data_IF_671590649620
#
_entry.id   IF_671590649620
#
_cell.length_a   1.000
_cell.length_b   1.000
_cell.length_c   1.000
_cell.angle_alpha   90.00
_cell.angle_beta   90.00
_cell.angle_gamma   90.00
#
_symmetry.space_group_name_H-M   'P 1'
#
loop_
_entity.id
_entity.type
_entity.pdbx_description
1 polymer ?
#
# COMPACT_ATOMS: atom_id res chain seq x y z
N UNK A 1 27.10 7.57 3.45
CA UNK A 1 26.32 6.05 3.69
C UNK A 1 25.30 6.23 2.67
N UNK A 2 25.78 5.47 1.63
CA UNK A 2 24.76 5.64 0.20
C UNK A 2 23.07 5.02 0.73
N UNK A 3 22.13 5.85 0.24
CA UNK A 3 20.84 5.78 0.31
C UNK A 3 20.53 5.43 -1.22
N UNK A 4 19.47 4.16 -1.12
CA UNK A 4 19.27 3.10 -2.14
C UNK A 4 17.66 3.86 -1.83
N UNK A 5 16.80 4.43 -2.74
CA UNK A 5 15.79 4.22 -2.86
C UNK A 5 15.22 4.09 -4.41
N UNK A 6 14.21 2.87 -4.32
CA UNK A 6 13.65 2.86 -5.57
C UNK A 6 12.68 1.26 -5.12
N UNK A 7 12.30 0.55 -6.79
CA UNK A 7 11.55 -0.70 -6.58
C UNK A 7 12.17 -1.88 -5.92
N UNK A 8 11.03 -2.84 -5.48
CA UNK A 8 11.54 -3.68 -5.14
C UNK A 8 12.28 -5.05 -6.02
N UNK A 9 12.01 -4.75 -7.09
CA UNK A 9 13.17 -5.32 -7.96
C UNK A 9 14.28 -5.16 -8.17
N UNK A 10 14.82 -3.99 -8.11
CA UNK A 10 16.07 -3.03 -7.79
C UNK A 10 17.00 -3.80 -6.80
N UNK A 11 15.66 -4.46 -5.39
CA UNK A 11 16.35 -4.95 -3.88
C UNK A 11 16.93 -5.92 -3.72
N UNK A 12 16.53 -7.16 -4.52
CA UNK A 12 16.60 -8.85 -5.01
C UNK A 12 18.23 -9.03 -5.13
N UNK A 13 18.97 -7.66 -5.69
CA UNK A 13 20.44 -8.73 -5.70
C UNK A 13 21.68 -7.41 -4.91
N UNK A 14 20.69 -6.70 -3.69
CA UNK A 14 21.47 -5.86 -2.94
C UNK A 14 21.10 -6.19 -1.59
N UNK A 15 20.18 -7.18 -1.22
CA UNK A 15 19.35 -7.15 0.38
C UNK A 15 20.50 -7.92 1.04
N UNK A 16 21.81 -8.66 0.48
CA UNK A 16 23.31 -9.09 0.99
C UNK A 16 23.89 -8.02 1.89
N UNK A 17 23.70 -6.86 1.46
CA UNK A 17 24.64 -5.89 1.55
C UNK A 17 24.23 -4.87 2.34
N UNK A 18 22.80 -4.47 2.43
CA UNK A 18 22.06 -3.20 2.56
C UNK A 18 20.79 -3.51 3.61
N UNK A 19 20.54 -2.71 4.43
CA UNK A 19 19.16 -3.11 5.08
C UNK A 19 17.93 -2.65 4.79
N UNK A 20 17.01 -2.99 4.94
CA UNK A 20 15.53 -2.37 3.80
C UNK A 20 14.89 -1.90 5.47
N UNK A 21 15.02 -0.81 4.79
CA UNK A 21 14.01 0.39 5.91
C UNK A 21 12.93 0.56 5.13
N UNK A 22 11.61 0.73 5.88
CA UNK A 22 10.09 1.27 5.35
C UNK A 22 9.73 2.29 6.17
N UNK A 23 9.80 3.69 6.33
CA UNK A 23 9.24 5.01 6.88
C UNK A 23 8.07 5.04 7.11
N UNK A 24 7.72 4.31 7.00
CA UNK A 24 5.90 4.52 7.26
C UNK A 24 5.44 2.77 7.44
N UNK A 25 4.90 2.97 9.02
CA UNK A 25 4.27 1.66 8.89
C UNK A 25 2.47 2.01 9.69
N UNK A 26 2.13 1.35 9.41
CA UNK A 26 0.36 1.32 9.58
C UNK A 26 -0.31 2.61 9.29
N UNK A 27 0.49 3.04 8.23
CA UNK A 27 0.05 4.72 8.04
C UNK A 27 0.61 5.60 8.39
N UNK A 28 1.20 5.77 9.25
CA UNK A 28 2.47 6.79 10.31
C UNK A 28 3.35 6.51 9.96
N UNK A 29 4.44 8.09 9.55
CA UNK A 29 5.90 7.91 9.83
C UNK A 29 6.37 7.90 10.71
N UNK A 30 7.41 6.55 10.91
CA UNK A 30 8.05 6.01 12.35
C UNK A 30 9.64 6.35 12.01
N UNK A 31 9.98 6.88 10.74
CA UNK A 31 11.10 6.81 10.27
C UNK A 31 11.32 8.11 9.66
N UNK A 32 11.38 9.78 10.52
CA UNK A 32 11.69 10.78 9.49
C UNK A 32 12.91 11.20 9.07
N UNK A 33 14.02 10.50 9.36
CA UNK A 33 15.30 10.63 8.80
C UNK A 33 15.33 9.65 7.03
N UNK A 34 14.53 8.86 7.44
CA UNK A 34 14.25 7.26 6.05
C UNK A 34 13.29 8.22 4.95
N UNK A 35 12.12 8.64 5.55
CA UNK A 35 11.19 9.63 5.12
C UNK A 35 12.07 10.81 3.98
N UNK A 36 12.54 11.65 4.65
CA UNK A 36 13.54 12.87 4.17
C UNK A 36 14.22 12.67 3.05
N UNK A 37 14.92 11.36 3.29
CA UNK A 37 15.73 10.71 1.73
C UNK A 37 14.73 10.47 1.09
N UNK A 38 13.39 9.42 1.33
CA UNK A 38 12.44 9.23 0.43
C UNK A 38 11.56 10.16 -0.23
N UNK A 39 11.19 11.05 -0.01
CA UNK A 39 11.13 12.47 -0.18
C UNK A 39 11.97 13.59 -1.36
N UNK A 40 13.77 13.14 -0.47
CA UNK A 40 14.48 14.25 -1.73
C UNK A 40 14.66 13.03 -2.82
N UNK A 41 14.28 11.79 -2.74
CA UNK A 41 14.37 11.16 -4.26
C UNK A 41 13.07 11.34 -4.90
N UNK A 42 12.17 11.60 -4.14
CA UNK A 42 10.95 11.44 -5.45
C UNK A 42 10.82 12.87 -5.64
N UNK A 43 11.43 13.98 -5.28
CA UNK A 43 11.40 15.41 -5.53
C UNK A 43 12.69 15.90 -6.87
N UNK A 44 13.77 15.29 -6.49
CA UNK A 44 14.49 15.05 -7.29
C UNK A 44 14.90 14.50 -8.60
N UNK A 45 14.75 13.32 -8.13
CA UNK A 45 15.20 12.25 -9.21
C UNK A 45 14.22 11.84 -10.02
N UNK A 46 12.36 11.70 -9.36
CA UNK A 46 11.50 11.36 -9.92
C UNK A 46 10.83 12.47 -10.68
N UNK A 47 10.40 13.32 -9.80
CA UNK A 47 9.57 14.82 -10.64
C UNK A 47 10.31 15.63 -11.18
N UNK A 48 12.04 15.68 -10.73
CA UNK A 48 13.10 15.95 -11.64
C UNK A 48 12.65 17.63 -11.47
N UNK A 49 12.31 18.10 -10.01
CA UNK A 49 11.65 19.85 -10.43
C UNK A 49 12.59 20.39 -8.70
N UNK A 50 12.94 21.75 -9.48
CA UNK A 50 13.50 22.75 -8.25
C UNK A 50 11.92 22.64 -6.94
N UNK A 51 12.45 22.68 -5.73
CA UNK A 51 11.34 22.53 -4.89
C UNK A 51 10.93 24.16 -4.79
N UNK A 52 11.96 24.99 -4.47
CA UNK A 52 12.18 26.37 -4.45
C UNK A 52 11.22 27.14 -5.45
N UNK A 53 10.79 26.28 -6.38
CA UNK A 53 10.16 27.18 -7.21
C UNK A 53 8.53 26.19 -7.49
N UNK A 54 8.35 25.46 -6.67
CA UNK A 54 6.71 24.66 -6.79
C UNK A 54 5.87 24.62 -5.23
N UNK A 55 4.87 24.82 -5.40
CA UNK A 55 4.08 24.42 -4.52
C UNK A 55 3.97 23.03 -4.39
N UNK A 56 3.67 22.72 -3.13
CA UNK A 56 3.46 20.91 -2.57
C UNK A 56 2.01 20.75 -1.91
N UNK A 57 1.77 19.81 -2.46
CA UNK A 57 0.20 19.08 -2.06
C UNK A 57 0.81 17.98 -0.97
N UNK A 58 0.74 17.76 0.17
CA UNK A 58 1.29 16.49 0.79
C UNK A 58 -0.15 15.79 1.46
N UNK A 59 -0.37 14.94 1.68
CA UNK A 59 -1.40 13.99 1.91
C UNK A 59 -0.74 13.14 3.23
N UNK A 60 -1.60 13.38 4.63
CA UNK A 60 -1.71 12.45 5.51
C UNK A 60 -2.75 11.57 5.97
N UNK A 61 -2.72 10.84 6.76
CA UNK A 61 -3.55 9.87 7.61
C UNK A 61 -4.39 10.50 7.93
N UNK A 62 -5.61 10.19 8.61
CA UNK A 62 -7.37 11.04 9.15
C UNK A 62 -6.49 11.39 10.76
N UNK A 63 -6.02 10.10 10.90
CA UNK A 63 -5.61 10.04 12.52
C UNK A 63 -4.22 10.65 12.71
N UNK A 64 -3.41 11.44 11.54
CA UNK A 64 -2.05 11.63 12.11
C UNK A 64 -1.90 12.55 12.90
N UNK A 65 -0.85 13.02 14.10
CA UNK A 65 -1.12 13.21 15.35
C UNK A 65 -0.03 14.51 14.55
N UNK A 66 -1.03 15.68 15.34
CA UNK A 66 -0.58 17.35 14.85
C UNK A 66 1.17 17.26 14.82
N UNK A 67 1.88 16.76 15.61
CA UNK A 67 3.52 17.06 15.67
C UNK A 67 3.96 16.02 14.78
N UNK A 68 3.48 15.47 13.94
CA UNK A 68 3.45 14.64 12.77
C UNK A 68 3.83 15.39 11.49
N UNK A 69 2.81 16.35 11.70
CA UNK A 69 2.26 17.56 10.65
C UNK A 69 3.21 18.94 10.66
N UNK A 70 3.45 19.10 11.83
CA UNK A 70 4.93 20.17 12.11
C UNK A 70 5.90 19.56 11.77
N UNK A 71 6.19 18.75 11.69
CA UNK A 71 7.36 18.13 11.65
C UNK A 71 7.58 17.79 9.91
N UNK A 72 6.67 17.46 9.53
CA UNK A 72 6.51 17.05 7.68
C UNK A 72 6.63 18.63 7.61
N UNK A 73 5.59 19.78 7.86
CA UNK A 73 5.66 21.02 7.17
C UNK A 73 7.52 21.73 7.36
N UNK A 74 8.03 21.35 8.94
CA UNK A 74 9.45 21.87 8.89
C UNK A 74 10.47 21.21 7.82
N UNK A 75 10.56 19.63 7.78
CA UNK A 75 11.24 19.29 6.63
C UNK A 75 11.02 19.60 5.29
N UNK A 76 9.85 20.37 4.82
CA UNK A 76 9.75 20.53 3.45
C UNK A 76 10.02 22.41 3.33
N UNK A 77 9.79 23.17 4.13
CA UNK A 77 10.17 24.14 4.56
C UNK A 77 11.86 24.60 4.44
N UNK A 78 12.78 23.64 5.61
CA UNK A 78 13.81 23.79 6.22
C UNK A 78 14.51 23.24 5.09
N UNK A 79 14.42 21.24 4.74
CA UNK A 79 15.13 20.60 3.88
C UNK A 79 15.26 21.20 2.68
N UNK A 80 14.02 21.32 2.34
CA UNK A 80 13.85 21.43 0.84
C UNK A 80 13.29 22.54 0.12
N UNK A 81 12.92 23.87 1.76
CA UNK A 81 13.14 25.01 0.61
C UNK A 81 11.84 25.24 -0.53
N UNK A 82 10.54 24.39 -0.07
CA UNK A 82 9.74 24.74 -1.09
C UNK A 82 8.48 25.97 -0.83
N UNK A 83 8.35 26.24 -2.58
CA UNK A 83 7.83 27.79 -2.27
C UNK A 83 6.23 27.90 -1.39
N UNK A 84 5.65 26.70 -1.15
CA UNK A 84 4.62 26.31 -0.62
C UNK A 84 4.07 25.36 -0.19
N UNK A 85 3.25 25.05 0.61
CA UNK A 85 2.97 23.38 1.07
C UNK A 85 1.51 23.90 1.70
N UNK A 86 0.67 22.50 0.94
CA UNK A 86 -0.41 22.69 1.76
C UNK A 86 -1.04 20.66 1.97
N UNK A 87 -1.48 20.54 3.42
CA UNK A 87 -1.04 19.36 3.80
C UNK A 87 -3.21 19.24 3.67
N UNK A 88 -3.29 17.56 3.15
CA UNK A 88 -4.81 17.44 2.79
C UNK A 88 -5.00 16.17 3.86
N UNK A 89 -5.89 15.56 4.04
CA UNK A 89 -6.50 14.62 4.70
C UNK A 89 -6.56 13.58 3.39
N UNK A 90 -5.97 11.79 3.17
CA UNK A 90 -5.86 11.40 2.08
C UNK A 90 -7.36 11.00 1.97
N UNK A 91 -8.46 10.98 2.70
CA UNK A 91 -9.78 10.27 2.19
C UNK A 91 -10.74 11.63 2.12
N UNK A 92 -10.32 12.69 1.87
CA UNK A 92 -11.20 13.95 1.51
C UNK A 92 -11.09 13.99 0.39
N UNK A 93 -9.58 13.69 -0.22
CA UNK A 93 -9.09 14.33 -1.22
C UNK A 93 -9.31 12.70 -2.22
N UNK A 94 -9.56 12.17 -2.41
CA UNK A 94 -10.37 10.97 -2.74
C UNK A 94 -11.32 10.77 -2.85
N UNK A 95 -12.39 11.60 -1.89
CA UNK A 95 -13.61 11.51 -1.93
C UNK A 95 -13.95 12.27 -3.03
N UNK A 96 -13.50 13.69 -3.08
CA UNK A 96 -13.34 15.27 -4.33
C UNK A 96 -12.88 14.81 -5.69
N UNK A 97 -11.99 13.36 -5.63
CA UNK A 97 -11.48 13.18 -6.74
C UNK A 97 -13.00 12.04 -7.38
N UNK A 98 -13.47 11.57 -6.61
CA UNK A 98 -14.82 10.96 -7.23
C UNK A 98 -15.83 11.84 -8.22
N UNK A 99 -15.97 13.30 -7.53
CA UNK A 99 -16.64 13.96 -8.30
C UNK A 99 -16.89 14.49 -9.90
N UNK A 100 -18.16 14.19 -10.32
CA UNK A 100 -18.17 14.51 -12.35
C UNK A 100 -17.90 16.34 -11.83
N UNK A 101 -17.76 16.31 -13.27
CA UNK A 101 -17.45 17.94 -13.49
C UNK A 101 -18.82 18.44 -12.90
N UNK A 102 -19.62 18.16 -13.13
CA UNK A 102 -21.08 18.83 -12.86
C UNK A 102 -21.60 18.92 -11.44
N UNK A 103 -21.14 17.86 -10.72
CA UNK A 103 -20.61 18.03 -9.12
C UNK A 103 -20.06 19.12 -8.76
N UNK A 104 -19.06 19.16 -9.06
CA UNK A 104 -17.84 20.38 -8.98
C UNK A 104 -18.68 21.86 -9.70
N UNK A 105 -18.88 21.99 -10.52
CA UNK A 105 -19.90 23.07 -10.91
C UNK A 105 -21.23 23.36 -9.80
N UNK A 106 -22.08 22.77 -9.71
CA UNK A 106 -22.65 22.64 -8.53
C UNK A 106 -22.59 23.01 -7.08
N UNK A 107 -21.05 22.32 -6.86
CA UNK A 107 -20.47 23.22 -4.75
C UNK A 107 -20.33 24.28 -5.41
N UNK A 108 -19.36 24.53 -6.77
CA UNK A 108 -19.09 26.25 -6.55
C UNK A 108 -19.86 27.00 -6.10
N UNK A 109 -21.07 26.60 -7.16
CA UNK A 109 -22.32 27.47 -7.13
C UNK A 109 -23.26 27.77 -5.56
N UNK A 110 -22.77 26.58 -4.25
CA UNK A 110 -23.29 26.62 -3.41
C UNK A 110 -24.20 25.58 -3.60
N UNK A 111 -24.48 24.51 -4.42
CA UNK A 111 -25.35 23.63 -4.13
C UNK A 111 -25.10 22.28 -3.75
N UNK A 112 -23.55 21.78 -3.71
CA UNK A 112 -22.79 20.72 -3.31
C UNK A 112 -22.58 20.37 -2.09
N UNK A 113 -22.54 19.36 -1.55
CA UNK A 113 -21.64 18.68 -0.62
C UNK A 113 -21.12 17.93 -0.46
N UNK A 114 -19.69 17.66 -0.10
CA UNK A 114 -18.45 17.11 -0.12
C UNK A 114 -18.58 16.41 1.34
N UNK A 115 -19.47 15.31 1.18
CA UNK A 115 -20.13 14.30 1.97
C UNK A 115 -20.30 13.02 1.41
N UNK A 116 -19.71 11.81 2.44
CA UNK A 116 -19.58 10.57 2.25
C UNK A 116 -18.68 9.24 3.02
N UNK A 117 -18.93 8.29 2.79
CA UNK A 117 -17.62 7.57 3.32
C UNK A 117 -16.56 6.67 2.39
N UNK A 118 -15.55 7.16 2.96
CA UNK A 118 -14.42 6.38 2.23
C UNK A 118 -13.79 5.40 3.10
N UNK A 119 -13.85 4.20 2.36
CA UNK A 119 -13.03 3.10 2.46
C UNK A 119 -11.41 3.21 1.67
N UNK A 120 -10.51 3.47 2.58
CA UNK A 120 -9.10 3.16 2.31
C UNK A 120 -8.38 1.73 2.48
N UNK A 121 -8.38 0.84 1.64
CA UNK A 121 -7.13 -0.49 1.98
C UNK A 121 -6.04 -0.28 1.52
N UNK A 122 -5.33 0.07 2.18
CA UNK A 122 -3.75 0.48 1.54
C UNK A 122 -3.04 -0.77 2.02
N UNK A 123 -1.24 -0.60 1.72
CA UNK A 123 -0.70 -1.78 2.51
C UNK A 123 -0.90 -2.01 3.55
N UNK A 124 -0.49 -0.97 4.68
CA UNK A 124 -0.58 -0.88 5.76
C UNK A 124 -1.63 -1.04 7.15
N UNK A 125 -2.63 -0.43 6.73
CA UNK A 125 -3.82 -0.35 7.39
C UNK A 125 -5.16 -0.32 6.29
N UNK A 126 -6.18 -0.57 6.84
CA UNK A 126 -7.70 0.08 6.33
C UNK A 126 -8.22 0.91 6.92
N UNK A 127 -8.65 1.80 6.37
CA UNK A 127 -8.93 3.07 7.19
C UNK A 127 -10.80 3.06 6.82
N UNK A 128 -11.90 3.87 7.80
CA UNK A 128 -13.20 3.86 7.69
C UNK A 128 -13.25 5.16 8.14
N UNK A 129 -13.26 6.04 7.06
CA UNK A 129 -13.26 7.61 7.05
C UNK A 129 -14.45 8.29 6.89
N UNK A 130 -15.73 9.17 7.70
CA UNK A 130 -16.66 9.82 7.37
C UNK A 130 -16.33 11.16 6.87
N UNK A 131 -16.56 11.80 6.06
CA UNK A 131 -16.63 13.01 5.66
C UNK A 131 -17.93 13.66 5.63
N UNK A 132 -17.80 14.98 5.98
CA UNK A 132 -19.08 15.91 6.01
C UNK A 132 -18.78 17.00 5.43
N UNK A 133 -19.43 17.51 4.46
CA UNK A 133 -19.18 18.98 4.09
C UNK A 133 -17.70 19.16 3.97
N UNK A 134 -17.01 18.27 3.96
CA UNK A 134 -15.46 18.57 3.30
C UNK A 134 -14.42 18.40 4.82
N UNK A 135 -14.94 17.94 6.06
CA UNK A 135 -14.65 17.79 7.06
C UNK A 135 -14.61 16.16 7.46
N UNK A 136 -13.76 15.86 8.03
CA UNK A 136 -13.86 14.22 8.64
C UNK A 136 -14.12 14.53 9.81
N UNK A 137 -14.88 13.38 10.37
CA UNK A 137 -15.63 12.93 11.26
C UNK A 137 -14.77 12.69 12.22
N UNK A 138 -13.42 12.76 12.85
CA UNK A 138 -12.84 11.86 13.56
C UNK A 138 -13.02 11.29 14.28
N UNK A 139 -14.11 11.44 15.26
CA UNK A 139 -13.93 10.41 16.11
C UNK A 139 -15.71 9.16 16.18
N UNK A 140 -15.49 9.19 13.93
CA UNK A 140 -16.19 7.83 13.78
C UNK A 140 -15.47 7.18 12.60
N UNK A 141 -13.97 7.57 12.98
CA UNK A 141 -13.54 6.72 12.36
C UNK A 141 -12.76 5.30 12.80
N UNK A 142 -12.83 4.38 11.74
CA UNK A 142 -12.44 3.29 12.38
C UNK A 142 -10.91 3.02 11.57
N UNK A 143 -10.11 2.11 12.14
CA UNK A 143 -8.72 1.87 11.60
C UNK A 143 -8.81 0.11 12.15
N UNK A 144 -8.71 -0.12 10.68
CA UNK A 144 -7.52 -1.68 11.15
C UNK A 144 -6.25 -1.89 10.38
N UNK A 145 -5.73 -2.85 11.81
CA UNK A 145 -3.85 -2.42 11.54
C UNK A 145 -3.79 -4.10 10.48
N UNK A 146 -4.89 -4.42 9.19
CA UNK A 146 -4.84 -4.87 8.15
C UNK A 146 -4.76 -4.50 6.47
N UNK A 147 -3.88 -4.59 6.12
CA UNK A 147 -3.40 -4.36 4.58
C UNK A 147 -3.27 -4.65 3.99
N UNK A 148 -2.26 -4.75 2.31
CA UNK A 148 -1.67 -5.43 1.52
C UNK A 148 -0.97 -6.06 1.97
N UNK A 149 0.07 -5.49 3.16
CA UNK A 149 1.04 -6.41 3.60
C UNK A 149 0.90 -7.91 4.22
N UNK A 150 -0.47 -7.28 5.00
CA UNK A 150 -0.79 -8.19 5.88
C UNK A 150 -1.16 -9.83 4.75
N UNK A 151 -1.78 -9.43 3.75
CA UNK A 151 -2.46 -10.10 2.68
C UNK A 151 -1.28 -11.03 2.06
N UNK A 152 -0.13 -9.97 1.50
CA UNK A 152 1.24 -10.67 1.42
C UNK A 152 1.89 -11.94 2.46
N UNK A 153 2.01 -11.38 3.72
CA UNK A 153 2.65 -12.11 5.01
C UNK A 153 1.68 -13.92 4.49
N UNK A 154 0.64 -13.59 4.31
CA UNK A 154 -0.19 -14.91 4.42
C UNK A 154 -0.60 -15.54 3.42
N UNK A 155 -0.41 -15.17 2.09
CA UNK A 155 0.24 -15.90 1.55
C UNK A 155 1.38 -16.35 1.33
N UNK A 156 2.62 -16.00 1.70
CA UNK A 156 3.63 -16.26 1.97
C UNK A 156 3.47 -17.71 2.89
N UNK A 157 2.86 -17.37 3.98
CA UNK A 157 2.82 -18.34 5.19
C UNK A 157 1.98 -19.75 4.34
N UNK A 158 0.67 -19.52 3.42
CA UNK A 158 0.24 -20.56 2.86
C UNK A 158 1.23 -21.41 2.13
N UNK A 159 1.72 -20.60 1.39
CA UNK A 159 2.90 -21.46 0.26
C UNK A 159 3.92 -22.18 1.26
N UNK A 160 4.10 -21.59 2.61
CA UNK A 160 5.32 -22.47 3.51
C UNK A 160 4.42 -23.57 3.89
N UNK A 161 3.31 -23.92 4.20
CA UNK A 161 2.95 -24.76 4.96
C UNK A 161 2.65 -25.76 3.79
N UNK A 162 2.45 -25.23 2.51
CA UNK A 162 2.30 -26.41 1.14
C UNK A 162 3.59 -26.76 0.95
N UNK A 163 4.75 -26.37 2.00
CA UNK A 163 6.34 -26.84 1.67
C UNK A 163 6.73 -26.48 -0.04
N UNK A 164 6.08 -25.50 -0.49
CA UNK A 164 6.65 -25.17 -1.91
C UNK A 164 7.94 -24.47 -2.00
N UNK A 165 8.94 -24.95 -3.19
CA UNK A 165 10.20 -24.69 -3.16
C UNK A 165 10.71 -22.98 -3.63
N UNK A 166 10.51 -22.66 -2.20
CA UNK A 166 10.83 -20.85 -2.83
C UNK A 166 11.98 -21.08 -2.25
N UNK A 167 12.48 -20.11 -3.16
CA UNK A 167 14.75 -19.98 -2.95
C UNK A 167 14.32 -18.98 -1.49
N UNK A 168 15.55 -19.28 -0.72
CA UNK A 168 15.54 -18.52 0.73
C UNK A 168 16.09 -16.99 0.46
N UNK A 169 15.16 -16.27 1.26
CA UNK A 169 15.83 -15.01 1.03
C UNK A 169 14.59 -13.96 -0.12
N UNK A 170 13.74 -15.19 -1.06
CA UNK A 170 13.12 -14.12 -1.79
C UNK A 170 11.55 -14.54 -1.47
N UNK A 171 10.89 -15.11 -0.59
CA UNK A 171 9.49 -15.44 -0.40
C UNK A 171 8.71 -14.36 -0.13
N UNK A 172 8.66 -13.58 0.53
CA UNK A 172 8.09 -12.35 0.90
C UNK A 172 7.77 -11.44 -1.00
N UNK A 173 8.84 -11.34 -1.54
CA UNK A 173 8.60 -10.84 -2.61
C UNK A 173 7.92 -11.36 -3.40
N UNK A 174 8.30 -12.93 -4.04
CA UNK A 174 7.53 -13.89 -4.56
C UNK A 174 5.86 -13.70 -4.36
N UNK A 175 5.82 -13.89 -2.55
CA UNK A 175 4.07 -13.55 -2.19
C UNK A 175 3.48 -12.55 -2.55
N UNK A 176 4.19 -11.15 -2.77
CA UNK A 176 3.76 -10.07 -3.06
C UNK A 176 3.78 -10.25 -4.73
N UNK A 177 4.55 -10.94 -5.56
CA UNK A 177 3.83 -11.18 -6.94
C UNK A 177 2.59 -12.17 -7.07
N UNK A 178 2.90 -12.98 -6.10
CA UNK A 178 1.53 -14.10 -6.10
C UNK A 178 0.33 -13.33 -6.26
N UNK A 179 0.33 -12.25 -4.83
CA UNK A 179 -0.94 -11.71 -4.75
C UNK A 179 -1.35 -10.83 -5.52
N UNK A 180 -0.42 -10.05 -6.11
CA UNK A 180 -0.75 -9.00 -7.25
C UNK A 180 -1.28 -9.66 -8.47
N UNK A 181 -0.35 -10.59 -8.99
CA UNK A 181 -0.95 -11.18 -9.97
C UNK A 181 -1.98 -12.52 -10.55
N UNK A 182 -2.12 -13.20 -8.96
CA UNK A 182 -2.95 -14.37 -9.35
C UNK A 182 -4.05 -14.61 -8.12
N UNK A 183 -3.90 -13.36 -7.14
CA UNK A 183 -5.00 -13.85 -6.08
C UNK A 183 -6.26 -12.55 -6.55
N UNK A 184 -7.35 -12.95 -6.51
CA UNK A 184 -8.54 -12.30 -6.42
C UNK A 184 -9.65 -12.66 -5.02
N UNK A 185 -10.29 -11.82 -5.32
CA UNK A 185 -11.35 -12.05 -4.11
C UNK A 185 -12.99 -12.64 -4.68
N UNK A 186 -13.45 -13.65 -4.13
CA UNK A 186 -14.44 -15.01 -4.40
C UNK A 186 -16.09 -14.28 -3.44
N UNK A 187 -17.04 -14.22 -4.37
CA UNK A 187 -18.51 -13.63 -3.36
C UNK A 187 -18.62 -14.85 -2.20
N UNK A 188 -18.52 -16.23 -2.23
CA UNK A 188 -18.91 -17.18 -1.71
C UNK A 188 -17.33 -18.03 -1.42
N UNK A 189 -16.97 -17.94 -0.49
CA UNK A 189 -15.23 -18.70 -0.26
C UNK A 189 -15.64 -20.29 0.10
N UNK A 190 -16.49 -20.91 0.55
CA UNK A 190 -16.97 -22.13 0.95
C UNK A 190 -17.32 -22.80 -0.75
N UNK A 191 -18.12 -22.07 -1.60
CA UNK A 191 -18.28 -22.56 -2.75
C UNK A 191 -16.75 -22.46 -4.03
N UNK A 192 -16.18 -21.91 -3.88
CA UNK A 192 -15.06 -21.64 -4.40
C UNK A 192 -14.09 -22.95 -4.09
N UNK A 193 -14.26 -23.60 -3.04
CA UNK A 193 -13.24 -24.61 -2.17
C UNK A 193 -13.75 -25.55 -2.92
N UNK A 194 -15.39 -25.57 -2.67
CA UNK A 194 -15.83 -26.77 -3.53
C UNK A 194 -15.83 -27.13 -5.21
N UNK A 195 -15.75 -25.83 -5.69
CA UNK A 195 -15.27 -26.12 -7.08
C UNK A 195 -13.68 -26.19 -7.13
N UNK A 196 -12.59 -25.27 -6.25
CA UNK A 196 -11.24 -25.70 -6.41
C UNK A 196 -10.86 -27.61 -6.10
N UNK A 197 -11.45 -27.72 -5.31
CA UNK A 197 -11.77 -29.48 -5.24
C UNK A 197 -11.85 -30.26 -6.00
N UNK A 198 -13.06 -30.02 -6.75
CA UNK A 198 -13.56 -30.64 -7.88
C UNK A 198 -12.70 -30.85 -9.29
N UNK A 199 -11.79 -29.77 -8.80
CA UNK A 199 -11.18 -29.74 -10.50
C UNK A 199 -9.83 -29.05 -10.01
N UNK A 200 -9.04 -29.25 -9.49
CA UNK A 200 -7.70 -28.69 -8.61
C UNK A 200 -6.76 -27.95 -9.85
N UNK A 201 -7.05 -29.11 -11.26
CA UNK A 201 -6.38 -28.82 -12.55
C UNK A 201 -6.57 -27.22 -12.91
N UNK A 202 -7.70 -26.83 -13.21
CA UNK A 202 -7.82 -25.60 -13.44
C UNK A 202 -7.42 -24.55 -12.51
N UNK A 203 -7.51 -24.72 -11.21
CA UNK A 203 -7.60 -23.87 -10.60
C UNK A 203 -5.65 -23.17 -9.98
N UNK A 204 -4.91 -24.44 -9.76
CA UNK A 204 -3.53 -24.65 -10.36
C UNK A 204 -2.67 -23.78 -11.42
N UNK A 205 -2.18 -22.87 -10.63
CA UNK A 205 -1.39 -21.94 -11.52
C UNK A 205 0.05 -21.71 -11.09
N UNK A 206 0.89 -21.92 -12.56
CA UNK A 206 2.27 -21.86 -12.08
C UNK A 206 3.04 -20.34 -12.17
N UNK A 207 3.66 -20.39 -11.11
CA UNK A 207 4.76 -19.49 -10.97
C UNK A 207 6.16 -19.23 -11.50
N UNK A 208 6.80 -19.02 -12.41
CA UNK A 208 7.97 -19.32 -12.84
C UNK A 208 9.24 -17.62 -12.66
N UNK A 209 9.99 -18.14 -12.12
CA UNK A 209 10.61 -16.89 -11.98
C UNK A 209 12.35 -17.90 -11.86
N UNK A 210 13.46 -16.56 -12.34
CA UNK A 210 15.26 -16.70 -11.98
C UNK A 210 15.87 -16.53 -10.93
N UNK A 211 16.57 -17.25 -10.12
CA UNK A 211 17.35 -16.63 -8.78
C UNK A 211 18.46 -15.43 -9.80
N UNK A 212 18.34 -14.41 -9.18
CA UNK A 212 18.92 -13.18 -8.96
C UNK A 212 20.39 -13.80 -9.08
N UNK A 213 21.06 -14.42 -8.37
CA UNK A 213 22.18 -14.67 -7.96
C UNK A 213 22.91 -15.53 -8.78
N UNK A 214 21.98 -16.80 -9.02
CA UNK A 214 22.48 -17.66 -10.06
C UNK A 214 22.34 -18.31 -11.41
N UNK A 215 21.04 -16.90 -11.92
CA UNK A 215 20.36 -17.60 -12.91
C UNK A 215 20.08 -18.57 -13.02
N UNK A 216 19.51 -19.39 -11.91
CA UNK A 216 18.94 -20.74 -12.40
C UNK A 216 17.33 -20.67 -12.40
N UNK A 217 16.99 -21.25 -13.32
CA UNK A 217 14.70 -20.99 -13.38
C UNK A 217 15.10 -21.85 -12.10
N UNK A 218 13.34 -20.74 -11.81
CA UNK A 218 12.38 -22.70 -10.67
C UNK A 218 10.80 -21.94 -10.68
N UNK A 219 10.38 -22.69 -10.21
CA UNK A 219 9.01 -22.79 -10.08
C UNK A 219 8.51 -23.17 -9.03
N UNK A 220 7.19 -23.08 -8.62
CA UNK A 220 6.37 -23.27 -7.56
C UNK A 220 4.49 -23.22 -8.08
N UNK A 221 4.00 -23.91 -7.38
CA UNK A 221 2.54 -23.78 -7.85
C UNK A 221 1.75 -23.09 -6.88
N UNK A 222 0.77 -22.17 -7.49
CA UNK A 222 -0.18 -21.45 -7.06
C UNK A 222 -1.43 -21.95 -6.80
N UNK A 223 -1.96 -22.32 -5.41
CA UNK A 223 -3.48 -23.26 -5.33
C UNK A 223 -4.24 -21.85 -4.88
N UNK A 224 -4.62 -22.64 -3.76
CA UNK A 224 -5.71 -22.24 -2.76
C UNK A 224 -5.33 -20.37 -2.17
N UNK A 225 -3.97 -20.27 -1.85
CA UNK A 225 -3.54 -19.12 -1.30
C UNK A 225 -4.22 -17.85 -2.12
N UNK A 226 -4.50 -18.38 -3.89
CA UNK A 226 -5.08 -16.95 -4.87
C UNK A 226 -6.32 -16.58 -4.17
N UNK A 227 -7.25 -16.94 -3.38
CA UNK A 227 -8.51 -16.52 -2.94
C UNK A 227 -8.87 -16.45 -1.22
N UNK A 228 -8.01 -17.68 -0.58
CA UNK A 228 -8.29 -17.60 0.77
C UNK A 228 -7.09 -16.63 1.39
N UNK A 229 -6.11 -15.97 0.65
CA UNK A 229 -5.37 -14.88 1.35
C UNK A 229 -5.99 -13.43 1.28
N UNK A 230 -6.60 -13.01 0.27
CA UNK A 230 -7.43 -11.88 0.02
C UNK A 230 -8.85 -12.31 1.01
N UNK A 231 -9.24 -13.24 1.67
CA UNK A 231 -10.79 -13.41 2.49
C UNK A 231 -10.48 -13.08 4.06
N UNK A 232 -9.08 -12.86 4.43
CA UNK A 232 -8.58 -12.00 5.50
C UNK A 232 -8.87 -10.58 5.55
N UNK A 233 -9.18 -10.05 4.48
CA UNK A 233 -9.24 -8.53 4.22
C UNK A 233 -11.31 -8.17 4.80
N UNK A 234 -11.80 -9.63 4.80
CA UNK A 234 -13.35 -9.40 5.04
C UNK A 234 -13.67 -10.25 6.36
N UNK A 235 -12.63 -11.12 6.31
CA UNK A 235 -13.06 -12.07 7.46
C UNK A 235 -11.20 -12.41 8.16
N UNK A 236 -11.13 -11.42 9.22
CA UNK A 236 -9.62 -11.07 9.74
C UNK A 236 -9.22 -12.64 10.55
N UNK A 237 -10.42 -13.41 11.37
CA UNK A 237 -10.07 -14.34 12.02
C UNK A 237 -9.54 -15.77 10.97
N UNK A 238 -9.70 -15.87 9.28
CA UNK A 238 -8.73 -16.24 8.19
C UNK A 238 -7.33 -16.45 8.61
N UNK A 239 -6.81 -15.55 8.85
CA UNK A 239 -5.02 -15.07 8.91
C UNK A 239 -4.48 -15.43 10.37
N UNK A 240 -5.06 -15.56 11.12
CA UNK A 240 -5.10 -15.38 12.84
C UNK A 240 -4.50 -16.76 13.12
#
# INVERSE_FOLDING_TARGET
>A
MDFLCGDANTFSGISSTHDIHFPIKHGSIEDWNAMEHLWGRCIYHTLRCDPANHKFLMTEAPLTPPKDREQMAEIMFETFGVAGLCISIQAVLALAASWTNEEIENHTNGGGDLSGLVIDSGYGATQIVPVYDGHVMSNCIDQFDIGGRDVTSYVQQLMRERKESIPQGCGFEVANHVKEQYCYTCPDIKKEFERYDSNPEKYIKKYESTRSVTGKAWSCNIEYERFLAPEMVFNPEVGS
#
